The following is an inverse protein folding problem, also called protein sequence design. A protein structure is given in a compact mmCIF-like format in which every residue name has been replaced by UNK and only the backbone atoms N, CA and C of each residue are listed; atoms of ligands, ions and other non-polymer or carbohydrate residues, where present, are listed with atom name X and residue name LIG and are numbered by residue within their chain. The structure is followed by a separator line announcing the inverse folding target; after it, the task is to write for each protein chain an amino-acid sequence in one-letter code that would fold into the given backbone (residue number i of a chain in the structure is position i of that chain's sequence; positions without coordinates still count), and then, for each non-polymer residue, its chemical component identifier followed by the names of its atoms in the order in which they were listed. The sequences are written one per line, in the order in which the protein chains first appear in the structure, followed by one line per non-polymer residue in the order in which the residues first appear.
data_IF_139044059208
#
_entry.id   IF_139044059208
#
_cell.length_a   1.000
_cell.length_b   1.000
_cell.length_c   1.000
_cell.angle_alpha   90.00
_cell.angle_beta   90.00
_cell.angle_gamma   90.00
#
_symmetry.space_group_name_H-M   'P 1'
#
loop_
_entity.id
_entity.type
_entity.pdbx_description
1 polymer ?
#
# COMPACT_ATOMS: atom_id res chain seq x y z
N UNK A 1 3.10 7.81 16.29
CA UNK A 1 3.24 7.31 14.79
C UNK A 1 2.75 6.46 14.25
N UNK A 2 1.79 5.19 14.83
CA UNK A 2 0.79 4.48 14.26
C UNK A 2 -0.52 5.28 14.07
N UNK A 3 -0.64 6.23 15.19
CA UNK A 3 -2.27 6.61 14.73
C UNK A 3 -1.99 7.76 13.69
N UNK A 4 -0.59 8.32 13.39
CA UNK A 4 -0.66 9.09 12.16
C UNK A 4 -0.93 8.53 11.09
N UNK A 5 0.14 7.09 10.70
CA UNK A 5 -0.26 6.09 9.08
C UNK A 5 -2.01 5.34 9.14
N UNK A 6 -2.87 5.21 10.44
CA UNK A 6 -4.08 4.99 10.67
C UNK A 6 -5.08 6.07 10.11
N UNK A 7 -4.40 7.24 10.72
CA UNK A 7 -5.48 8.72 10.38
C UNK A 7 -4.97 8.82 8.88
N UNK A 8 -3.85 8.78 8.06
CA UNK A 8 -3.95 9.27 6.93
C UNK A 8 -4.28 7.85 5.70
N UNK A 9 -4.75 7.31 6.42
CA UNK A 9 -5.34 5.73 5.95
C UNK A 9 -6.43 6.53 5.19
N UNK A 10 -7.24 6.82 5.16
CA UNK A 10 -8.14 7.37 4.00
C UNK A 10 -8.40 7.62 2.60
N UNK A 11 -9.44 7.54 2.05
CA UNK A 11 -10.04 8.67 0.51
C UNK A 11 -9.40 9.75 0.30
N UNK A 12 -9.60 10.53 1.19
CA UNK A 12 -8.89 12.00 0.90
C UNK A 12 -7.56 12.18 0.79
N UNK A 13 -6.86 11.50 1.97
CA UNK A 13 -5.57 11.55 1.59
C UNK A 13 -4.88 11.03 0.62
N UNK A 14 -5.56 9.88 0.12
CA UNK A 14 -5.27 8.60 -1.13
C UNK A 14 -5.37 10.31 -2.20
N UNK A 15 -6.47 10.63 -2.27
CA UNK A 15 -6.99 11.51 -3.84
C UNK A 15 -5.46 12.98 -3.21
N UNK A 16 -5.51 13.22 -2.25
CA UNK A 16 -4.36 14.69 -2.31
C UNK A 16 -3.15 13.71 -2.56
N UNK A 17 -2.28 12.78 -2.17
CA UNK A 17 -1.56 12.30 -2.50
C UNK A 17 -1.52 12.08 -4.10
N UNK A 18 -2.15 11.19 -4.57
CA UNK A 18 -2.15 10.57 -5.87
C UNK A 18 -2.52 11.90 -6.70
N UNK A 19 -2.91 12.61 -6.75
CA UNK A 19 -3.03 14.05 -7.35
C UNK A 19 -1.62 15.01 -7.47
N UNK A 20 -1.10 14.88 -6.15
CA UNK A 20 0.22 15.25 -6.22
C UNK A 20 1.67 14.77 -7.09
N UNK A 21 1.43 13.26 -6.82
CA UNK A 21 2.76 12.16 -7.75
C UNK A 21 1.83 12.89 -9.09
N UNK A 22 0.85 12.46 -9.36
CA UNK A 22 0.54 12.72 -10.95
C UNK A 22 0.94 14.58 -11.60
N UNK A 23 0.99 15.54 -10.89
CA UNK A 23 1.22 16.72 -11.08
C UNK A 23 2.94 16.56 -11.23
N UNK A 24 3.57 16.18 -10.27
CA UNK A 24 5.46 16.11 -10.27
C UNK A 24 5.56 15.33 -11.27
N UNK A 25 4.83 14.08 -11.62
CA UNK A 25 5.44 13.11 -12.76
C UNK A 25 4.77 13.26 -14.29
N UNK A 26 4.16 14.19 -14.48
CA UNK A 26 4.14 15.10 -15.79
C UNK A 26 4.75 15.07 -16.50
N UNK A 27 6.24 15.72 -16.01
CA UNK A 27 7.52 16.07 -16.83
C UNK A 27 8.25 15.17 -16.63
N UNK A 28 8.31 13.80 -16.34
CA UNK A 28 9.06 12.85 -16.25
C UNK A 28 8.36 11.48 -16.72
N UNK A 29 7.45 10.98 -17.22
CA UNK A 29 6.55 10.15 -17.61
C UNK A 29 5.50 10.51 -18.10
N UNK A 30 5.05 9.39 -19.00
CA UNK A 30 3.83 9.06 -19.95
C UNK A 30 2.60 9.03 -18.47
N UNK A 31 1.57 9.10 -19.09
CA UNK A 31 -0.10 8.58 -18.50
C UNK A 31 0.58 6.82 -17.31
N UNK A 32 0.11 7.32 -16.22
CA UNK A 32 -0.17 5.52 -15.60
C UNK A 32 -0.44 4.53 -16.25
N UNK A 33 0.10 3.18 -16.73
CA UNK A 33 -0.56 2.21 -17.03
C UNK A 33 -0.38 1.24 -16.25
N UNK A 34 -1.44 0.28 -16.33
CA UNK A 34 -1.11 -0.72 -15.47
C UNK A 34 -0.56 -2.12 -16.12
N UNK A 35 0.37 -2.33 -14.97
CA UNK A 35 1.55 -3.87 -15.04
C UNK A 35 0.17 -4.81 -15.73
N UNK A 36 0.61 -5.17 -16.95
CA UNK A 36 -0.04 -6.59 -18.01
C UNK A 36 0.07 -7.35 -16.72
N UNK A 37 -1.04 -8.38 -16.57
CA UNK A 37 -0.98 -9.21 -15.52
C UNK A 37 -0.47 -10.28 -16.24
N UNK A 38 0.41 -11.28 -15.66
CA UNK A 38 1.05 -12.12 -16.79
C UNK A 38 0.13 -13.35 -16.44
N UNK A 39 -0.48 -13.90 -17.30
CA UNK A 39 -1.32 -15.31 -16.94
C UNK A 39 -0.28 -16.39 -16.82
N UNK A 40 -0.67 -17.33 -15.52
CA UNK A 40 0.23 -17.82 -15.12
C UNK A 40 -0.08 -19.03 -16.54
N UNK A 41 0.74 -19.79 -16.38
CA UNK A 41 0.73 -20.93 -17.53
C UNK A 41 -0.35 -22.03 -16.93
N UNK A 42 -1.30 -22.49 -18.46
CA UNK A 42 -2.53 -23.05 -18.15
C UNK A 42 -2.64 -24.06 -17.09
N UNK A 43 -1.45 -24.80 -16.81
CA UNK A 43 -1.25 -26.11 -15.63
C UNK A 43 -1.50 -25.46 -14.34
N UNK A 44 -1.65 -24.29 -13.72
CA UNK A 44 -1.49 -23.88 -12.96
C UNK A 44 -2.92 -22.92 -12.52
N UNK A 45 -4.02 -23.04 -13.69
CA UNK A 45 -5.14 -22.24 -13.73
C UNK A 45 -5.96 -22.95 -12.78
N UNK A 46 -5.69 -22.25 -11.06
CA UNK A 46 -6.71 -22.23 -10.56
C UNK A 46 -7.84 -21.53 -10.17
N UNK A 47 -9.45 -22.13 -10.30
CA UNK A 47 -10.29 -20.88 -10.35
C UNK A 47 -9.99 -19.74 -9.92
N UNK A 48 -9.01 -19.20 -9.49
CA UNK A 48 -8.95 -17.88 -8.67
C UNK A 48 -9.66 -16.85 -9.95
N UNK A 49 -10.46 -16.33 -9.18
CA UNK A 49 -11.10 -14.80 -10.18
C UNK A 49 -9.68 -13.56 -9.96
N UNK A 50 -9.32 -13.80 -11.20
CA UNK A 50 -7.87 -12.32 -11.41
C UNK A 50 -9.01 -11.37 -10.99
N UNK A 51 -8.77 -10.24 -9.86
CA UNK A 51 -9.12 -9.28 -9.81
C UNK A 51 -8.59 -8.61 -10.74
N UNK A 52 -9.41 -7.89 -11.74
CA UNK A 52 -9.58 -6.98 -12.34
C UNK A 52 -10.00 -5.45 -11.86
N UNK A 53 -9.03 -5.04 -12.02
CA UNK A 53 -8.73 -3.38 -11.48
C UNK A 53 -9.47 -2.51 -12.81
N UNK A 54 -10.66 -1.98 -12.57
CA UNK A 54 -11.70 -0.96 -13.20
C UNK A 54 -10.17 0.13 -14.07
N UNK A 55 -9.63 0.74 -13.43
CA UNK A 55 -8.80 1.91 -13.42
C UNK A 55 -7.53 1.65 -12.54
N UNK A 56 -6.24 2.15 -13.12
CA UNK A 56 -5.21 2.43 -12.35
C UNK A 56 -5.37 3.47 -11.06
N UNK A 57 -6.21 4.38 -10.50
CA UNK A 57 -6.36 4.66 -9.97
C UNK A 57 -7.01 3.93 -8.79
N UNK A 58 -7.90 3.30 -9.20
CA UNK A 58 -8.36 2.05 -8.06
C UNK A 58 -7.24 0.95 -7.74
N UNK A 59 -6.82 0.71 -8.06
CA UNK A 59 -5.12 -0.27 -8.41
C UNK A 59 -3.79 0.52 -7.08
N UNK A 60 -3.96 1.78 -7.85
CA UNK A 60 -2.94 2.69 -6.51
C UNK A 60 -3.61 3.12 -5.60
N UNK A 61 -4.92 3.16 -5.19
CA UNK A 61 -5.52 2.83 -4.01
C UNK A 61 -5.61 2.00 -3.18
N UNK A 62 -5.18 0.92 -3.71
CA UNK A 62 -5.83 -0.12 -2.91
C UNK A 62 -4.17 -0.80 -2.26
N UNK A 63 -3.25 -0.37 -3.16
CA UNK A 63 -1.98 -0.40 -2.62
C UNK A 63 -1.37 0.68 -2.37
N UNK A 64 -1.91 1.88 -1.54
CA UNK A 64 -1.80 2.73 -0.93
C UNK A 64 -2.68 2.73 0.68
N UNK A 65 -3.08 2.53 0.53
CA UNK A 65 -4.29 1.19 1.56
C UNK A 65 -2.85 0.38 2.29
N UNK A 66 -2.80 -0.76 1.46
CA UNK A 66 -2.34 -1.78 2.22
C UNK A 66 -0.65 -1.26 2.43
N UNK A 67 0.05 -0.73 1.89
CA UNK A 67 1.22 -0.46 2.36
C UNK A 67 1.16 0.44 3.47
N UNK A 68 0.25 1.09 4.13
CA UNK A 68 0.04 1.66 5.03
C UNK A 68 -0.20 0.73 6.51
N UNK A 69 -1.04 -0.39 6.00
CA UNK A 69 -1.82 -1.22 6.77
C UNK A 69 -0.33 -2.19 7.31
N UNK A 70 0.45 -2.42 6.03
CA UNK A 70 2.00 -3.23 6.41
C UNK A 70 2.89 -2.33 7.47
N UNK A 71 2.53 -1.27 7.20
CA UNK A 71 3.57 0.14 8.34
C UNK A 71 2.82 0.26 9.42
N UNK A 72 1.68 0.02 9.82
CA UNK A 72 1.08 -0.33 10.88
C UNK A 72 1.60 -1.42 12.11
N UNK A 73 1.47 -3.01 10.88
CA UNK A 73 1.50 -3.86 11.24
C UNK A 73 2.95 -4.32 11.76
N UNK A 74 3.83 -3.79 11.44
CA UNK A 74 5.54 -3.55 11.43
C UNK A 74 5.91 -2.75 12.10
N UNK A 75 5.08 -1.79 12.75
CA UNK A 75 5.59 -0.96 14.07
C UNK A 75 5.05 -1.28 15.07
N UNK A 76 3.83 -2.06 15.28
CA UNK A 76 2.85 -3.05 15.89
C UNK A 76 4.21 -4.15 16.23
N UNK A 77 4.28 -4.50 15.53
CA UNK A 77 5.04 -6.01 15.87
C UNK A 77 6.74 -5.23 16.51
N UNK A 78 7.11 -4.18 15.97
CA UNK A 78 8.43 -3.93 16.56
C UNK A 78 7.96 -3.77 18.12
N UNK A 79 7.21 -2.96 18.53
CA UNK A 79 6.57 -2.61 19.60
C UNK A 79 6.52 -3.47 20.73
N UNK A 80 6.44 -4.96 20.19
CA UNK A 80 5.85 -6.00 20.92
C UNK A 80 6.35 -6.81 21.07
N UNK A 81 7.75 -6.57 20.59
CA UNK A 81 9.26 -7.24 20.79
C UNK A 81 9.75 -7.71 21.84
N UNK A 82 10.34 -8.50 22.84
CA UNK A 82 10.60 -9.00 24.06
C UNK A 82 11.94 -7.98 24.53
N UNK A 83 13.23 -8.09 23.42
CA UNK A 83 13.47 -6.69 23.67
C UNK A 83 13.71 -5.64 23.91
N UNK A 84 12.49 -5.30 23.03
CA UNK A 84 12.25 -4.09 23.13
C UNK A 84 11.59 -3.40 24.28
N UNK A 85 10.79 -4.19 24.70
CA UNK A 85 10.05 -3.90 26.29
C UNK A 85 10.70 -4.17 27.22
N UNK A 86 11.67 -4.30 27.51
CA UNK A 86 12.72 -4.65 28.76
C UNK A 86 13.65 -3.51 28.47
N UNK A 87 13.84 -3.00 27.47
CA UNK A 87 14.44 -1.25 27.29
C UNK A 87 13.60 -0.36 27.59
N UNK A 88 11.83 -0.10 28.07
CA UNK A 88 10.62 0.55 28.35
C UNK A 88 11.01 0.33 29.77
N UNK A 89 11.04 -0.90 30.55
CA UNK A 89 10.85 -1.17 31.90
C UNK A 89 11.99 -0.99 33.03
N UNK A 90 13.41 -0.69 32.03
CA UNK A 90 14.37 -0.14 32.64
C UNK A 90 14.47 1.40 33.51
N UNK A 91 13.42 1.93 33.16
CA UNK A 91 13.31 3.64 33.82
C UNK A 91 13.11 3.30 35.36
#
# INVERSE_FOLDING_TARGET
VILYFERIRDDINFKSFYTKVLKESESLTGKPILARHRRPPKRYQSSSDSVEFSSYEEFYRQQYMKSLGIAVNMLQNRSTQKNFKLLCNVE
#
